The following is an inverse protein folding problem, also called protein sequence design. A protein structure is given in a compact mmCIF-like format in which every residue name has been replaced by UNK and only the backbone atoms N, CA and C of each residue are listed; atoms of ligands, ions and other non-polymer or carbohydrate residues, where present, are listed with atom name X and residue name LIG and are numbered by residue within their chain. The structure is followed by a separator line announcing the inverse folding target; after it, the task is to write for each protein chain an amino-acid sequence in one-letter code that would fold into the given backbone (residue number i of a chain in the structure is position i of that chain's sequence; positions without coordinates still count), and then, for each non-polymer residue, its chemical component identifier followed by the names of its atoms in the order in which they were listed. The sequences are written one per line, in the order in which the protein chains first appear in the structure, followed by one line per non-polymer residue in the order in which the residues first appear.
data_IF_598441005684
#
_entry.id   IF_598441005684
#
_cell.length_a   1.000
_cell.length_b   1.000
_cell.length_c   1.000
_cell.angle_alpha   90.00
_cell.angle_beta   90.00
_cell.angle_gamma   90.00
#
_symmetry.space_group_name_H-M   'P 1'
#
loop_
_entity.id
_entity.type
_entity.pdbx_description
1 polymer ?
#
# COMPACT_ATOMS: atom_id res chain seq x y z
N UNK A 1 22.72 -51.99 -32.56
CA UNK A 1 21.71 -52.31 -33.35
C UNK A 1 20.94 -50.80 -33.26
N UNK A 2 21.02 -50.02 -33.75
CA UNK A 2 20.39 -48.76 -33.59
C UNK A 2 19.15 -48.59 -34.54
N UNK A 3 17.78 -48.47 -34.16
CA UNK A 3 16.90 -47.71 -34.97
C UNK A 3 17.02 -46.22 -35.22
N UNK A 4 16.67 -46.03 -36.58
CA UNK A 4 17.10 -44.82 -37.06
C UNK A 4 15.47 -44.06 -37.19
N UNK A 5 15.20 -43.03 -36.61
CA UNK A 5 14.08 -41.77 -36.93
C UNK A 5 14.75 -40.64 -36.62
N UNK A 6 14.41 -39.92 -37.97
CA UNK A 6 15.16 -38.43 -38.06
C UNK A 6 13.68 -37.62 -38.65
N UNK A 7 13.22 -36.57 -37.86
CA UNK A 7 12.92 -35.28 -38.34
C UNK A 7 13.07 -34.42 -38.62
N UNK A 8 13.19 -34.11 -39.72
CA UNK A 8 13.55 -32.62 -40.96
C UNK A 8 12.16 -31.90 -41.22
N UNK A 9 11.70 -30.35 -40.40
CA UNK A 9 10.82 -29.37 -41.01
C UNK A 9 10.94 -28.43 -39.78
N UNK A 10 11.01 -27.14 -40.63
CA UNK A 10 11.43 -26.26 -41.74
C UNK A 10 11.38 -25.12 -41.59
N UNK A 11 12.55 -24.39 -42.22
CA UNK A 11 12.57 -22.89 -42.13
C UNK A 11 11.54 -22.51 -42.91
N UNK A 12 10.48 -21.76 -42.89
CA UNK A 12 9.82 -20.63 -43.11
C UNK A 12 9.58 -19.52 -42.16
N UNK A 13 9.83 -18.09 -42.47
CA UNK A 13 9.13 -16.89 -41.71
C UNK A 13 9.96 -16.01 -41.67
N UNK A 14 10.68 -15.62 -42.55
CA UNK A 14 11.10 -13.79 -42.70
C UNK A 14 10.12 -13.21 -42.93
N UNK A 15 9.39 -12.18 -41.99
CA UNK A 15 8.31 -11.72 -42.14
C UNK A 15 8.92 -9.91 -41.41
N UNK A 16 9.64 -9.75 -42.86
CA UNK A 16 9.63 -7.96 -43.12
C UNK A 16 8.51 -7.27 -42.56
N UNK A 17 8.29 -6.50 -42.05
CA UNK A 17 7.63 -4.75 -41.92
C UNK A 17 6.14 -4.65 -41.59
N UNK A 18 6.12 -4.28 -40.76
CA UNK A 18 4.74 -3.14 -40.16
C UNK A 18 5.66 -2.55 -39.46
N UNK A 19 4.90 -0.92 -40.36
CA UNK A 19 6.06 0.36 -39.51
C UNK A 19 4.49 1.09 -38.52
N UNK A 20 5.73 1.81 -37.82
CA UNK A 20 4.56 2.39 -36.93
C UNK A 20 3.33 2.05 -35.62
N UNK A 21 3.61 2.77 -34.77
CA UNK A 21 2.60 2.96 -33.51
C UNK A 21 1.40 2.22 -33.04
N UNK A 22 1.68 2.52 -31.45
CA UNK A 22 1.20 1.90 -30.47
C UNK A 22 1.47 1.09 -29.80
N UNK A 23 2.12 1.51 -28.89
CA UNK A 23 2.70 0.69 -27.89
C UNK A 23 2.66 -0.31 -26.67
N UNK A 24 2.56 -2.01 -27.32
CA UNK A 24 2.17 -2.44 -26.90
C UNK A 24 2.83 -3.35 -25.58
N UNK A 25 1.93 -3.25 -25.00
CA UNK A 25 2.33 -3.05 -23.09
C UNK A 25 2.88 -4.57 -23.12
N UNK A 26 3.96 -5.36 -23.60
CA UNK A 26 4.84 -6.13 -23.54
C UNK A 26 4.87 -6.28 -22.18
N UNK A 27 4.24 -6.98 -21.19
CA UNK A 27 4.37 -7.62 -19.93
C UNK A 27 5.28 -8.68 -19.44
N UNK A 28 6.50 -8.77 -18.78
CA UNK A 28 7.44 -9.86 -19.47
C UNK A 28 7.09 -10.89 -18.02
N UNK A 29 7.29 -12.08 -17.75
CA UNK A 29 6.83 -13.16 -17.38
C UNK A 29 7.14 -12.92 -15.43
N UNK A 30 8.55 -11.88 -15.48
CA UNK A 30 8.97 -11.54 -14.18
C UNK A 30 8.28 -10.63 -13.50
N UNK A 31 7.65 -9.46 -14.65
CA UNK A 31 6.36 -8.95 -14.37
C UNK A 31 5.37 -8.70 -13.58
N UNK A 32 4.85 -10.51 -13.92
CA UNK A 32 3.72 -11.07 -13.66
C UNK A 32 3.81 -11.49 -12.02
N UNK A 33 5.07 -12.11 -11.76
CA UNK A 33 5.17 -12.15 -10.55
C UNK A 33 6.03 -11.76 -9.27
N UNK A 34 6.00 -10.38 -9.55
CA UNK A 34 5.60 -9.41 -8.89
C UNK A 34 4.68 -8.87 -7.57
N UNK A 35 5.19 -8.39 -6.35
CA UNK A 35 3.46 -8.17 -5.81
C UNK A 35 4.07 -6.62 -4.77
N UNK A 36 3.33 -5.56 -5.37
CA UNK A 36 2.00 -5.70 -6.21
C UNK A 36 2.55 -5.61 -7.78
N UNK A 37 1.55 -6.55 -8.43
CA UNK A 37 1.36 -6.43 -9.64
C UNK A 37 1.60 -4.73 -10.56
N UNK A 38 2.62 -4.61 -11.54
CA UNK A 38 2.43 -3.51 -12.11
C UNK A 38 0.88 -2.93 -12.47
N UNK A 39 1.12 -1.73 -12.15
CA UNK A 39 -0.35 -0.84 -11.92
C UNK A 39 -1.15 -1.04 -11.04
N UNK A 40 -0.91 -2.06 -9.91
CA UNK A 40 -1.65 -2.19 -8.93
C UNK A 40 -0.96 -1.34 -7.32
N UNK A 41 -0.17 -0.53 -7.79
CA UNK A 41 0.61 0.20 -6.85
C UNK A 41 -0.75 1.66 -6.90
N UNK A 42 -1.26 1.79 -6.25
CA UNK A 42 -2.46 2.63 -6.63
C UNK A 42 -2.84 2.71 -4.75
N UNK A 43 -3.23 4.07 -4.39
CA UNK A 43 -4.51 4.19 -3.13
C UNK A 43 -5.48 2.93 -2.46
N UNK A 44 -5.47 2.69 -1.42
CA UNK A 44 -6.72 1.64 -1.35
C UNK A 44 -6.73 2.09 0.18
N UNK A 45 -8.15 1.74 0.38
CA UNK A 45 -9.09 2.24 1.81
C UNK A 45 -9.15 3.56 1.97
N UNK A 46 -9.70 3.95 0.74
CA UNK A 46 -10.31 5.53 0.83
C UNK A 46 -11.16 5.97 1.71
N UNK A 47 -11.05 6.78 2.69
CA UNK A 47 -12.25 8.09 3.97
C UNK A 47 -12.17 8.93 3.71
N UNK A 48 -13.10 9.58 3.63
CA UNK A 48 -13.28 11.04 4.18
C UNK A 48 -13.70 11.15 5.53
N UNK A 49 -12.63 12.80 5.94
CA UNK A 49 -12.89 13.13 6.96
C UNK A 49 -13.76 13.24 7.44
N UNK A 50 -14.53 13.36 9.14
CA UNK A 50 -16.16 13.82 9.32
C UNK A 50 -16.22 15.16 9.18
N UNK A 51 -15.18 15.99 9.11
CA UNK A 51 -15.78 17.38 8.33
C UNK A 51 -15.33 17.38 7.08
N UNK A 52 -15.53 16.50 6.22
CA UNK A 52 -15.38 16.16 4.68
C UNK A 52 -14.13 17.22 4.20
N UNK A 53 -13.11 17.76 5.08
CA UNK A 53 -11.86 18.54 4.38
C UNK A 53 -10.73 17.62 3.68
N UNK A 54 -10.83 16.66 4.28
CA UNK A 54 -9.40 15.87 3.95
C UNK A 54 -10.24 14.61 3.46
N UNK A 55 -9.42 13.82 2.83
CA UNK A 55 -9.46 12.05 2.25
C UNK A 55 -8.09 11.62 2.82
N UNK A 56 -8.82 10.67 3.88
CA UNK A 56 -7.20 9.69 3.70
C UNK A 56 -7.61 8.25 3.08
N UNK A 57 -5.87 7.67 3.19
CA UNK A 57 -5.72 6.75 2.54
C UNK A 57 -4.52 5.82 2.57
N UNK A 58 -4.36 4.47 2.39
CA UNK A 58 -3.23 3.41 2.37
C UNK A 58 -2.47 3.92 1.38
N UNK A 59 -1.32 3.94 1.23
CA UNK A 59 -0.60 4.23 0.32
C UNK A 59 1.11 3.60 0.08
N UNK A 60 1.43 3.17 -0.71
CA UNK A 60 3.21 2.86 -0.93
C UNK A 60 3.83 3.45 -1.82
N UNK A 61 4.76 4.79 -2.00
CA UNK A 61 5.19 5.44 -2.68
C UNK A 61 6.31 4.70 -3.20
N UNK A 62 6.92 3.61 -2.40
CA UNK A 62 7.74 2.96 -3.19
C UNK A 62 7.73 1.20 -3.69
N UNK A 63 6.04 1.41 -4.20
CA UNK A 63 5.59 0.01 -5.32
C UNK A 63 5.84 -1.16 -4.75
N UNK A 64 5.71 -0.75 -3.12
CA UNK A 64 6.39 -2.06 -2.14
C UNK A 64 5.02 -2.24 -1.27
N UNK A 65 4.49 -3.88 -0.58
CA UNK A 65 3.79 -4.14 -0.07
C UNK A 65 3.46 -3.07 1.42
N UNK A 66 4.33 -2.57 1.70
CA UNK A 66 4.96 -1.60 3.22
C UNK A 66 3.50 -0.12 3.55
N UNK A 67 2.63 -0.29 3.62
CA UNK A 67 1.87 1.12 3.11
C UNK A 67 1.46 1.90 4.09
N UNK A 68 1.24 3.12 4.15
CA UNK A 68 1.34 4.33 5.00
C UNK A 68 0.42 4.56 5.05
N UNK A 69 -0.21 5.67 5.74
CA UNK A 69 -1.56 6.68 6.10
C UNK A 69 -0.60 7.58 5.19
N UNK A 70 -1.62 8.03 4.51
CA UNK A 70 -1.58 9.67 3.82
C UNK A 70 -2.73 10.55 4.05
N UNK A 71 -2.79 11.46 3.93
CA UNK A 71 -3.98 12.48 3.36
C UNK A 71 -3.80 13.63 2.52
N UNK A 72 -5.71 13.77 1.85
CA UNK A 72 -5.20 14.58 0.72
C UNK A 72 -6.26 15.42 0.69
N UNK A 73 -5.61 17.19 1.10
CA UNK A 73 -6.88 18.06 0.96
C UNK A 73 -6.65 18.51 -0.63
N UNK A 74 -7.86 18.06 -0.53
CA UNK A 74 -8.87 18.83 -2.20
C UNK A 74 -8.46 20.44 -2.24
N UNK A 75 -8.78 21.15 -1.11
CA UNK A 75 -8.66 22.76 -1.38
C UNK A 75 -7.11 22.95 -1.36
N UNK A 76 -5.94 22.58 -1.05
CA UNK A 76 -5.06 22.18 -1.50
C UNK A 76 -3.90 21.88 -2.51
N UNK A 77 -4.89 20.45 -2.93
CA UNK A 77 -4.13 19.67 -3.99
C UNK A 77 -3.00 19.17 -3.81
N UNK A 78 -2.90 18.93 -1.97
CA UNK A 78 -1.77 18.27 -1.66
C UNK A 78 -2.12 17.12 -0.61
N UNK A 79 -1.46 16.08 -0.85
CA UNK A 79 -0.77 14.99 -0.42
C UNK A 79 0.19 15.01 0.39
N UNK A 80 -0.51 14.39 1.78
CA UNK A 80 0.82 14.80 3.04
C UNK A 80 0.93 13.14 3.60
N UNK A 81 1.53 12.65 4.12
CA UNK A 81 2.06 11.81 4.81
C UNK A 81 1.71 11.85 6.42
N UNK A 82 0.96 11.18 6.92
CA UNK A 82 0.89 11.45 8.12
C UNK A 82 1.14 10.54 9.36
N UNK A 83 1.21 9.29 9.09
CA UNK A 83 1.82 7.77 10.13
C UNK A 83 2.28 7.00 8.51
N UNK A 84 3.90 7.04 9.19
CA UNK A 84 4.99 5.58 8.79
C UNK A 84 4.95 4.76 9.69
N UNK A 85 4.76 3.58 10.08
CA UNK A 85 5.22 2.71 10.50
C UNK A 85 6.83 3.31 11.19
N UNK A 86 7.23 2.96 12.51
CA UNK A 86 8.65 2.85 12.84
C UNK A 86 9.42 1.30 12.13
N UNK A 87 10.33 1.61 11.60
CA UNK A 87 11.57 0.60 10.82
C UNK A 87 11.48 -0.30 12.12
N UNK A 88 11.05 -1.60 12.01
CA UNK A 88 10.94 -2.84 13.17
C UNK A 88 10.03 -3.03 13.88
N UNK A 89 9.00 -2.19 14.04
CA UNK A 89 7.71 -2.12 14.27
C UNK A 89 7.25 -3.66 14.48
N UNK A 90 7.35 -4.21 14.25
CA UNK A 90 6.41 -5.45 14.52
C UNK A 90 5.21 -5.86 13.29
N UNK A 91 5.16 -4.87 12.42
CA UNK A 91 4.34 -4.99 10.74
C UNK A 91 5.40 -5.12 9.95
N UNK A 92 6.49 -6.26 10.26
CA UNK A 92 6.96 -6.75 9.03
C UNK A 92 6.25 -8.34 8.85
N UNK A 93 7.56 -9.20 7.44
CA UNK A 93 6.44 -10.49 7.64
C UNK A 93 7.60 -11.15 8.59
N UNK A 94 8.34 -11.02 9.08
CA UNK A 94 9.65 -11.37 9.80
C UNK A 94 8.74 -11.68 11.13
N UNK A 95 7.51 -10.87 11.92
CA UNK A 95 7.37 -11.09 13.23
C UNK A 95 6.03 -11.36 13.23
N UNK A 96 5.58 -11.79 12.37
CA UNK A 96 3.95 -12.74 11.91
C UNK A 96 4.77 -14.28 12.34
N UNK A 97 3.47 -14.33 13.29
CA UNK A 97 3.34 -16.14 13.39
C UNK A 97 3.09 -16.83 12.25
N UNK A 98 3.43 -18.51 12.16
CA UNK A 98 2.98 -18.82 11.37
C UNK A 98 1.49 -19.48 11.14
N UNK A 99 0.79 -19.55 12.21
CA UNK A 99 -0.87 -19.33 12.35
C UNK A 99 -1.68 -18.16 11.60
N UNK A 100 -0.93 -16.64 12.20
CA UNK A 100 -1.54 -15.57 11.21
C UNK A 100 -0.80 -15.06 10.01
N UNK A 101 0.27 -15.91 9.67
CA UNK A 101 0.64 -15.75 7.88
C UNK A 101 -0.42 -16.84 7.40
N UNK A 102 -0.72 -17.79 7.72
CA UNK A 102 -2.00 -18.49 7.12
C UNK A 102 -3.52 -17.72 7.61
N UNK A 103 -3.41 -17.25 8.50
CA UNK A 103 -4.57 -16.51 8.46
C UNK A 103 -4.81 -15.33 7.48
N UNK A 104 -4.33 -14.79 7.46
CA UNK A 104 -3.51 -13.75 5.90
C UNK A 104 -3.81 -13.69 5.24
N UNK A 105 -3.05 -15.22 4.41
CA UNK A 105 -3.27 -15.84 3.19
C UNK A 105 -4.47 -16.46 2.68
N UNK A 106 -5.54 -16.94 3.76
CA UNK A 106 -6.93 -17.35 3.54
C UNK A 106 -7.67 -15.65 3.52
N UNK A 107 -7.46 -15.15 4.57
CA UNK A 107 -8.06 -13.63 4.38
C UNK A 107 -7.47 -12.76 2.83
N UNK A 108 -6.71 -13.10 2.07
CA UNK A 108 -6.26 -12.47 0.89
C UNK A 108 -5.73 -10.90 1.31
N UNK A 109 -5.01 -10.92 3.28
CA UNK A 109 -4.13 -9.71 3.73
C UNK A 109 -2.48 -9.61 3.30
N UNK A 110 -2.77 -9.14 2.17
CA UNK A 110 -1.00 -9.40 1.70
C UNK A 110 -0.15 -7.85 2.43
N UNK A 111 -0.75 -6.87 2.73
CA UNK A 111 -0.40 -5.68 2.43
C UNK A 111 0.61 -5.21 4.11
N UNK A 112 1.90 -5.08 4.32
CA UNK A 112 2.76 -4.55 5.41
C UNK A 112 2.29 -3.59 5.75
N UNK A 113 3.15 -3.35 6.94
CA UNK A 113 3.08 -1.78 7.54
C UNK A 113 1.61 -1.63 8.00
N UNK A 114 0.83 -0.27 7.81
CA UNK A 114 -0.29 -0.18 7.67
C UNK A 114 -1.50 -0.65 7.13
N UNK A 115 -2.42 -1.44 7.83
CA UNK A 115 -3.59 -2.52 6.71
C UNK A 115 -4.58 -2.00 7.37
N UNK A 116 -5.21 -1.27 8.57
CA UNK A 116 -6.16 -0.15 8.87
C UNK A 116 -5.77 1.08 9.40
N UNK A 117 -7.27 1.74 9.16
CA UNK A 117 -6.78 3.19 10.45
C UNK A 117 -8.25 3.07 10.64
N UNK A 118 -8.87 4.51 11.32
CA UNK A 118 -10.25 5.04 11.61
C UNK A 118 -9.92 6.23 11.86
N UNK A 119 -11.36 6.43 11.01
CA UNK A 119 -11.61 8.22 11.50
C UNK A 119 -12.66 8.06 12.94
N UNK A 120 -12.02 8.87 14.00
CA UNK A 120 -12.70 9.89 15.22
C UNK A 120 -12.78 10.73 15.03
N UNK A 121 -14.50 10.95 14.82
CA UNK A 121 -15.17 12.69 14.98
C UNK A 121 -14.50 12.88 16.22
N UNK A 122 -14.83 14.38 16.35
CA UNK A 122 -14.86 15.28 17.77
C UNK A 122 -15.96 15.11 18.24
N UNK A 123 -15.71 14.74 19.83
CA UNK A 123 -16.68 14.47 20.70
C UNK A 123 -17.28 16.10 20.95
N UNK A 124 -18.45 16.10 21.14
CA UNK A 124 -19.36 16.94 21.48
C UNK A 124 -19.08 17.42 23.04
N UNK A 125 -17.84 16.76 23.70
CA UNK A 125 -17.81 17.24 25.35
C UNK A 125 -15.96 17.83 25.71
N UNK A 126 -15.90 18.79 25.12
CA UNK A 126 -15.24 19.45 25.29
C UNK A 126 -13.89 20.56 24.31
N UNK A 127 -13.77 21.32 24.48
CA UNK A 127 -12.61 22.19 23.76
C UNK A 127 -11.08 21.53 22.75
N UNK A 128 -10.82 20.59 23.42
CA UNK A 128 -9.83 19.94 22.95
C UNK A 128 -9.69 18.69 22.45
N UNK A 129 -11.47 18.15 22.59
CA UNK A 129 -11.60 16.67 21.14
C UNK A 129 -11.56 17.28 19.80
N UNK A 130 -10.58 16.69 19.48
CA UNK A 130 -10.11 17.26 17.63
C UNK A 130 -10.72 15.77 17.01
N UNK A 131 -11.49 16.32 16.04
CA UNK A 131 -11.14 15.32 14.83
C UNK A 131 -9.51 14.22 14.62
N UNK A 132 -9.64 13.05 14.14
CA UNK A 132 -8.53 12.68 14.14
C UNK A 132 -8.18 11.11 13.34
N UNK A 133 -7.36 10.58 13.13
CA UNK A 133 -7.41 9.24 12.74
C UNK A 133 -6.41 8.44 13.64
N UNK A 134 -7.39 7.49 13.62
CA UNK A 134 -6.48 5.85 14.65
C UNK A 134 -6.32 4.96 14.09
N UNK A 135 -5.10 4.16 14.15
CA UNK A 135 -4.27 3.35 13.55
C UNK A 135 -3.54 2.47 14.93
N UNK A 136 -4.97 1.21 14.49
CA UNK A 136 -4.47 0.19 15.18
C UNK A 136 -3.31 -1.16 14.51
N UNK A 137 -1.91 -1.10 15.85
CA UNK A 137 -0.66 -1.72 15.36
C UNK A 137 -0.51 -2.72 16.44
N UNK A 138 -0.03 -3.85 16.02
CA UNK A 138 0.18 -5.10 17.24
C UNK A 138 1.05 -4.31 18.38
N UNK A 139 1.40 -3.27 18.52
CA UNK A 139 2.55 -2.56 19.36
C UNK A 139 1.40 -1.83 20.44
N UNK A 140 -0.05 -1.70 19.76
CA UNK A 140 -1.18 -0.27 20.65
C UNK A 140 -1.74 0.21 19.64
N UNK A 141 -2.26 0.99 20.09
CA UNK A 141 -3.15 2.13 19.03
C UNK A 141 -2.83 3.36 19.33
N UNK A 142 -2.63 3.88 18.10
CA UNK A 142 -1.26 5.39 17.86
C UNK A 142 -3.00 6.07 17.53
N UNK A 143 -2.87 7.51 17.82
CA UNK A 143 -3.99 8.92 17.68
C UNK A 143 -3.40 9.61 17.23
N UNK A 144 -3.76 10.00 15.89
CA UNK A 144 -3.39 11.59 15.14
C UNK A 144 -4.33 11.92 15.09
N UNK A 145 -4.30 13.99 15.03
CA UNK A 145 -5.05 15.10 14.72
C UNK A 145 -4.97 14.88 13.11
N UNK A 146 -6.16 16.08 12.97
CA UNK A 146 -6.62 15.63 11.33
C UNK A 146 -5.91 17.61 11.15
N UNK A 147 -5.46 18.52 12.00
CA UNK A 147 -5.11 19.66 11.54
C UNK A 147 -3.55 19.99 12.15
N UNK A 148 -2.80 19.00 12.84
CA UNK A 148 -1.65 19.10 12.81
C UNK A 148 -0.30 18.37 11.83
N UNK A 149 0.70 19.85 11.34
CA UNK A 149 1.54 19.68 10.47
C UNK A 149 1.93 18.34 11.36
N UNK A 150 2.70 17.37 10.52
CA UNK A 150 3.54 16.34 11.14
C UNK A 150 4.25 15.98 11.61
N UNK A 151 5.61 17.38 11.72
CA UNK A 151 6.25 17.75 12.45
C UNK A 151 6.16 18.14 14.33
N UNK A 152 4.27 18.39 14.48
CA UNK A 152 4.12 18.80 15.87
C UNK A 152 3.84 17.06 15.92
N UNK A 153 3.31 16.22 15.22
CA UNK A 153 2.68 14.78 15.86
C UNK A 153 3.99 14.08 16.69
N UNK A 154 5.49 14.31 16.41
CA UNK A 154 6.10 13.36 16.90
C UNK A 154 6.80 13.81 18.05
N UNK A 155 6.03 15.04 18.69
CA UNK A 155 6.65 15.71 19.83
C UNK A 155 5.85 14.94 21.40
N UNK A 156 4.35 14.60 20.82
CA UNK A 156 4.00 13.73 21.60
C UNK A 156 3.68 12.38 22.10
N UNK A 157 4.89 11.73 21.78
CA UNK A 157 5.47 10.43 22.41
C UNK A 157 6.26 10.82 23.49
N UNK A 158 5.69 11.33 25.07
CA UNK A 158 6.35 11.12 25.94
C UNK A 158 6.37 10.22 27.01
N UNK A 159 6.66 8.84 27.07
CA UNK A 159 7.21 8.21 27.80
C UNK A 159 6.92 8.18 29.25
N UNK A 160 5.80 7.93 30.53
CA UNK A 160 6.06 7.83 31.17
C UNK A 160 6.97 7.40 32.46
#
# INVERSE_FOLDING_TARGET
MPLAGSIVAGSSGDCGGIEESGGCLSMRVEDIVQHPLPGYGAPVALSFSPDDRRVAFLYSPDGTLHRKVFTFDPAKGRQELLFAPPDGGGLEESNLSAEERLRRERSRERGLGVTRYEWRARRSGGPSSRAGIVVPLPSGVRNFSSNLPLFVQCMNVLPH
#
